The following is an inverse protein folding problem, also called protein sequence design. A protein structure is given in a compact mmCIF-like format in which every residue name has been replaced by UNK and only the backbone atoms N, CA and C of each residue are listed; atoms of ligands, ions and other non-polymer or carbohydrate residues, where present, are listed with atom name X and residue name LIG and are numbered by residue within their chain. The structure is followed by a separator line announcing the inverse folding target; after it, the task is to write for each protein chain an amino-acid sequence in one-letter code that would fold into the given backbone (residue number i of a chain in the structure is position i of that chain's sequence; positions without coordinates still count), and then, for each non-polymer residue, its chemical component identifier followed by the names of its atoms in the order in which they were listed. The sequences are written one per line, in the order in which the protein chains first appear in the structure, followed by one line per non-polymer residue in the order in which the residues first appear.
data_IF_027834113768
#
_entry.id   IF_027834113768
#
_cell.length_a   1.000
_cell.length_b   1.000
_cell.length_c   1.000
_cell.angle_alpha   90.00
_cell.angle_beta   90.00
_cell.angle_gamma   90.00
#
_symmetry.space_group_name_H-M   'P 1'
#
loop_
_entity.id
_entity.type
_entity.pdbx_description
1 polymer ?
#
# COMPACT_ATOMS: atom_id res chain seq x y z
N UNK A 1 4.63 -7.19 3.29
CA UNK A 1 4.91 -5.58 2.00
C UNK A 1 3.81 -4.65 3.15
N UNK A 2 4.14 -3.31 3.14
CA UNK A 2 3.63 -2.12 3.71
C UNK A 2 3.52 -1.45 2.92
N UNK A 3 1.53 -1.06 2.21
CA UNK A 3 1.90 -0.46 0.70
C UNK A 3 1.49 0.88 0.95
N UNK A 4 1.79 2.19 0.57
CA UNK A 4 1.89 3.42 0.80
C UNK A 4 0.83 3.88 0.27
N UNK A 5 0.03 4.38 1.13
CA UNK A 5 -0.96 5.48 0.90
C UNK A 5 -0.97 6.92 0.19
N UNK A 6 -1.40 6.51 -1.38
CA UNK A 6 -1.33 7.70 -1.88
C UNK A 6 -2.29 8.53 -2.54
N UNK A 7 -2.37 9.54 -1.71
CA UNK A 7 -3.62 10.47 -2.04
C UNK A 7 -3.90 11.03 -3.83
N UNK A 8 -2.82 11.49 -4.07
CA UNK A 8 -3.04 11.60 -5.75
C UNK A 8 -3.82 10.16 -6.69
N UNK A 9 -3.90 9.24 -6.19
CA UNK A 9 -4.39 7.79 -6.75
C UNK A 9 -5.57 7.50 -6.45
N UNK A 10 -6.35 7.97 -5.46
CA UNK A 10 -7.32 7.74 -5.07
C UNK A 10 -8.40 8.18 -5.88
N UNK A 11 -9.79 7.51 -6.24
CA UNK A 11 -10.89 8.30 -7.02
C UNK A 11 -11.53 9.06 -6.30
N UNK A 12 -12.55 9.42 -6.81
CA UNK A 12 -13.56 10.57 -6.32
C UNK A 12 -14.13 10.28 -4.85
N UNK A 13 -14.67 9.36 -5.46
CA UNK A 13 -15.64 8.43 -4.00
C UNK A 13 -14.90 7.70 -3.21
N UNK A 14 -13.59 7.44 -3.13
CA UNK A 14 -12.33 7.12 -2.12
C UNK A 14 -12.35 8.01 -1.47
N UNK A 15 -11.88 9.14 -2.12
CA UNK A 15 -11.60 10.53 -1.23
C UNK A 15 -12.60 11.33 -0.57
N UNK A 16 -14.05 10.97 -1.12
CA UNK A 16 -15.14 11.19 -0.42
C UNK A 16 -15.32 10.30 1.18
N UNK A 17 -15.02 9.00 0.61
CA UNK A 17 -15.19 8.25 1.74
C UNK A 17 -14.15 8.55 3.21
N UNK A 18 -12.64 8.58 2.80
CA UNK A 18 -11.70 9.07 3.68
C UNK A 18 -12.23 10.41 4.16
N UNK A 19 -12.83 11.54 3.80
CA UNK A 19 -13.16 12.44 4.72
C UNK A 19 -14.28 12.06 5.68
N UNK A 20 -14.76 11.89 4.68
CA UNK A 20 -17.05 10.84 5.72
C UNK A 20 -16.33 10.10 6.44
N UNK A 21 -15.11 9.71 6.67
CA UNK A 21 -14.85 8.88 7.85
C UNK A 21 -14.17 9.66 9.10
N UNK A 22 -14.11 10.96 8.49
CA UNK A 22 -13.22 11.71 9.56
C UNK A 22 -14.04 13.21 9.48
N UNK A 23 -15.57 13.13 9.31
CA UNK A 23 -16.13 13.46 9.94
C UNK A 23 -16.10 15.18 8.90
N UNK A 24 -15.29 14.87 8.05
CA UNK A 24 -14.77 16.33 7.24
C UNK A 24 -15.51 16.52 5.79
N UNK A 25 -15.98 17.88 5.73
CA UNK A 25 -16.96 18.23 4.25
C UNK A 25 -16.56 17.52 2.86
N UNK A 26 -17.09 16.59 2.37
CA UNK A 26 -17.01 15.61 1.26
C UNK A 26 -17.35 16.34 0.11
N UNK A 27 -18.19 18.03 -0.18
CA UNK A 27 -17.68 18.08 -1.16
C UNK A 27 -17.14 18.91 -1.75
N UNK A 28 -17.19 18.62 -3.73
CA UNK A 28 -16.26 19.91 -4.04
C UNK A 28 -15.52 19.05 -5.68
N UNK A 29 -14.55 19.45 -5.65
CA UNK A 29 -13.43 19.21 -6.75
C UNK A 29 -12.96 18.25 -6.21
N UNK A 30 -12.12 17.17 -6.98
CA UNK A 30 -11.04 16.20 -6.55
C UNK A 30 -9.97 16.68 -6.27
N UNK A 31 -9.43 17.77 -6.31
CA UNK A 31 -8.41 18.86 -6.19
C UNK A 31 -8.83 19.48 -4.76
N UNK A 32 -9.70 19.98 -4.80
CA UNK A 32 -9.96 20.62 -3.43
C UNK A 32 -10.26 19.11 -1.99
N UNK A 33 -10.37 17.69 -2.35
CA UNK A 33 -11.10 16.76 -1.62
C UNK A 33 -9.36 16.41 -1.71
N UNK A 34 -8.65 16.17 -2.14
CA UNK A 34 -7.54 16.06 -2.17
C UNK A 34 -6.58 17.06 -1.09
N UNK A 35 -6.51 17.92 -1.37
CA UNK A 35 -6.31 19.29 -0.61
C UNK A 35 -6.79 19.11 0.90
N UNK A 36 -7.73 19.06 1.11
CA UNK A 36 -8.78 18.53 2.66
C UNK A 36 -8.20 17.27 2.57
N UNK A 37 -8.32 15.99 2.46
CA UNK A 37 -7.44 15.25 3.17
C UNK A 37 -5.98 15.16 3.29
N UNK A 38 -5.04 16.21 2.62
CA UNK A 38 -3.84 16.13 2.46
C UNK A 38 -3.59 16.74 4.29
N UNK A 39 -4.26 17.81 4.48
CA UNK A 39 -4.28 18.82 5.57
C UNK A 39 -5.52 18.09 6.88
N UNK A 40 -6.09 17.34 7.06
CA UNK A 40 -6.30 16.52 7.99
C UNK A 40 -5.70 15.47 8.43
N UNK A 41 -4.63 14.59 7.19
CA UNK A 41 -3.55 13.15 7.17
C UNK A 41 -2.57 14.21 8.14
N UNK A 42 -1.95 15.37 7.46
CA UNK A 42 -1.19 15.88 8.40
C UNK A 42 -1.38 16.49 9.85
N UNK A 43 -2.19 17.25 10.15
CA UNK A 43 -3.09 17.62 11.86
C UNK A 43 -3.03 15.64 12.25
N UNK A 44 -3.74 14.82 11.58
CA UNK A 44 -3.12 13.63 12.17
C UNK A 44 -2.04 13.16 12.95
N UNK A 45 -1.24 13.45 11.91
CA UNK A 45 0.47 13.42 11.92
C UNK A 45 1.04 14.06 13.30
N UNK A 46 0.56 15.39 13.44
CA UNK A 46 1.14 15.77 14.26
C UNK A 46 0.03 15.88 15.86
N UNK A 47 -0.72 14.85 15.85
CA UNK A 47 -0.90 14.55 17.29
C UNK A 47 -2.47 14.99 17.56
N UNK A 48 -3.11 16.10 16.20
CA UNK A 48 -4.50 16.51 16.25
C UNK A 48 -5.39 15.47 16.29
N UNK A 49 -5.66 14.84 17.32
CA UNK A 49 -7.16 13.79 17.31
C UNK A 49 -8.15 14.07 16.75
N UNK A 50 -8.08 13.62 14.91
CA UNK A 50 -9.32 13.32 14.72
C UNK A 50 -9.71 12.12 14.79
N UNK A 51 -10.19 11.70 15.96
CA UNK A 51 -10.95 10.22 16.42
C UNK A 51 -12.77 10.43 15.90
N UNK A 52 -13.39 10.88 14.70
CA UNK A 52 -14.51 11.05 14.87
C UNK A 52 -14.75 9.72 13.93
N UNK A 53 -15.18 8.49 14.75
CA UNK A 53 -15.17 7.25 14.91
C UNK A 53 -16.86 7.55 13.85
N UNK A 54 -17.07 8.26 13.28
CA UNK A 54 -18.72 8.05 12.11
C UNK A 54 -18.87 6.68 12.35
N UNK A 55 -20.01 5.87 13.20
CA UNK A 55 -20.85 4.91 12.67
C UNK A 55 -21.41 4.45 11.33
N UNK A 56 -20.53 3.84 10.84
CA UNK A 56 -20.92 3.99 8.98
C UNK A 56 -21.49 2.42 8.79
N UNK A 57 -22.72 2.30 8.01
CA UNK A 57 -23.78 1.13 8.31
C UNK A 57 -23.01 -0.06 7.65
N UNK A 58 -22.45 -1.34 8.09
CA UNK A 58 -21.56 -2.25 8.19
C UNK A 58 -22.51 -2.54 6.81
N UNK A 59 -23.43 -2.97 6.64
CA UNK A 59 -24.11 -4.02 5.72
C UNK A 59 -23.47 -3.10 4.54
N UNK A 60 -23.83 -1.72 4.43
CA UNK A 60 -23.33 -1.20 3.04
C UNK A 60 -22.19 -0.90 3.06
N UNK A 61 -21.14 -0.90 3.99
CA UNK A 61 -19.69 -1.47 3.54
C UNK A 61 -18.96 -2.10 3.18
N UNK A 62 -19.85 -3.87 3.89
CA UNK A 62 -19.70 -4.68 3.11
C UNK A 62 -19.81 -5.15 1.50
N UNK A 63 -20.80 -4.43 1.25
CA UNK A 63 -20.93 -4.58 -0.37
C UNK A 63 -20.42 -3.68 -1.30
N UNK A 64 -20.43 -2.28 -0.42
CA UNK A 64 -18.65 -1.52 -1.14
C UNK A 64 -17.61 -2.22 -1.47
N UNK A 65 -17.16 -3.17 -0.26
CA UNK A 65 -15.76 -3.67 0.08
C UNK A 65 -15.55 -5.02 -1.16
N UNK A 66 -17.00 -5.31 -1.17
CA UNK A 66 -16.97 -6.74 -2.16
C UNK A 66 -16.70 -6.15 -3.60
N UNK A 67 -17.70 -5.03 -4.07
CA UNK A 67 -17.52 -4.37 -5.42
C UNK A 67 -16.39 -3.75 -5.53
N UNK A 68 -15.72 -3.14 -4.65
CA UNK A 68 -14.15 -2.82 -4.52
C UNK A 68 -13.42 -3.56 -4.72
N UNK A 69 -13.04 -5.16 -4.46
CA UNK A 69 -12.45 -6.09 -4.61
C UNK A 69 -12.50 -6.71 -5.84
N UNK A 70 -13.70 -6.94 -6.90
CA UNK A 70 -14.03 -6.97 -7.73
C UNK A 70 -13.57 -6.14 -8.96
N UNK A 71 -13.54 -4.51 -9.12
CA UNK A 71 -13.17 -3.70 -9.64
C UNK A 71 -11.67 -3.81 -9.32
N UNK A 72 -11.21 -4.19 -8.11
CA UNK A 72 -9.80 -4.41 -8.39
C UNK A 72 -8.80 -5.52 -8.56
N UNK A 73 -9.77 -6.92 -8.76
CA UNK A 73 -9.47 -8.21 -9.61
C UNK A 73 -9.48 -7.73 -11.32
N UNK A 74 -10.17 -6.76 -11.95
CA UNK A 74 -10.96 -6.01 -12.95
C UNK A 74 -9.47 -5.17 -13.23
N UNK A 75 -9.02 -5.05 -12.62
CA UNK A 75 -7.57 -3.53 -12.72
C UNK A 75 -6.38 -4.73 -12.69
N UNK A 76 -6.37 -5.92 -11.93
CA UNK A 76 -5.65 -6.97 -11.81
C UNK A 76 -5.13 -7.39 -12.77
N UNK A 77 -6.30 -7.83 -14.01
CA UNK A 77 -6.30 -8.69 -14.97
C UNK A 77 -6.17 -7.43 -16.36
N UNK A 78 -6.21 -6.44 -16.50
CA UNK A 78 -5.68 -5.80 -17.03
C UNK A 78 -4.38 -4.88 -17.06
N UNK A 79 -3.79 -5.62 -15.65
CA UNK A 79 -2.14 -5.33 -15.49
C UNK A 79 -1.28 -6.00 -16.42
N UNK A 80 -0.98 -5.71 -17.71
CA UNK A 80 -0.24 -6.07 -18.88
C UNK A 80 1.34 -5.87 -17.95
N UNK A 81 1.44 -4.66 -17.91
CA UNK A 81 3.33 -4.11 -17.57
C UNK A 81 3.00 -3.72 -16.38
N UNK A 82 4.31 -4.84 -15.46
CA UNK A 82 5.01 -4.66 -14.33
C UNK A 82 5.68 -3.36 -13.85
N UNK A 83 6.35 -3.05 -15.23
CA UNK A 83 7.11 -2.31 -15.42
C UNK A 83 6.45 -0.58 -14.83
N UNK A 84 4.91 -0.54 -15.76
CA UNK A 84 4.62 0.71 -15.03
C UNK A 84 4.52 0.92 -14.42
N UNK A 85 4.91 1.69 -13.30
CA UNK A 85 5.19 3.06 -11.91
C UNK A 85 4.13 3.53 -12.13
N UNK A 86 3.15 3.92 -13.10
CA UNK A 86 2.33 4.63 -12.59
C UNK A 86 0.79 3.39 -12.04
N UNK A 87 0.56 2.37 -12.91
CA UNK A 87 -0.22 1.88 -12.55
C UNK A 87 -0.21 0.56 -11.21
N UNK A 88 1.14 0.51 -11.19
CA UNK A 88 1.55 -0.24 -9.83
C UNK A 88 1.25 0.38 -8.38
N UNK A 89 1.69 1.50 -8.16
CA UNK A 89 1.46 2.43 -7.42
C UNK A 89 -0.30 3.16 -6.95
N UNK A 90 -0.91 2.46 -8.55
CA UNK A 90 -2.92 2.93 -8.20
C UNK A 90 -3.19 1.54 -7.37
N UNK A 91 -2.45 0.60 -8.20
CA UNK A 91 -2.72 -0.80 -7.25
C UNK A 91 -2.73 -0.70 -6.01
N UNK A 92 -1.03 -0.67 -5.66
CA UNK A 92 -1.09 -0.36 -4.05
C UNK A 92 -1.49 0.46 -3.34
N UNK A 93 -2.33 1.37 -4.12
CA UNK A 93 -2.66 2.47 -3.38
C UNK A 93 -4.14 2.12 -2.82
N UNK A 94 -4.72 1.13 -3.77
CA UNK A 94 -6.19 0.73 -3.82
C UNK A 94 -6.45 -0.54 -2.56
N UNK A 95 -5.00 -1.07 -2.68
CA UNK A 95 -4.71 -2.58 -1.68
C UNK A 95 -4.85 -1.33 -0.48
N UNK A 96 -4.23 -0.61 -0.32
CA UNK A 96 -3.94 0.33 1.18
C UNK A 96 -5.07 0.64 1.61
N UNK A 97 -6.02 1.32 0.40
CA UNK A 97 -7.43 2.16 0.87
C UNK A 97 -8.09 0.63 1.54
N UNK A 98 -8.26 0.08 0.38
CA UNK A 98 -9.40 -1.13 0.94
C UNK A 98 -8.93 -1.77 2.24
N UNK A 99 -7.72 -2.18 2.19
CA UNK A 99 -7.87 -2.70 3.90
C UNK A 99 -7.95 -2.06 4.60
N UNK A 100 -7.58 -0.79 4.71
CA UNK A 100 -7.70 0.54 5.69
C UNK A 100 -9.75 0.07 5.95
N UNK A 101 -10.23 0.58 5.06
CA UNK A 101 -11.92 0.15 5.08
C UNK A 101 -12.41 -0.71 5.61
N UNK A 102 -12.06 -2.21 5.02
CA UNK A 102 -12.44 -3.57 5.70
C UNK A 102 -11.74 -3.76 7.14
N UNK A 103 -11.00 -2.83 7.63
CA UNK A 103 -10.56 -2.63 8.74
C UNK A 103 -11.35 -1.76 9.80
N UNK A 104 -11.98 -1.33 9.51
CA UNK A 104 -12.66 -0.14 10.03
C UNK A 104 -14.30 -0.70 10.18
N UNK A 105 -14.75 -1.72 9.61
CA UNK A 105 -15.95 -2.49 9.47
C UNK A 105 -15.59 -3.63 10.89
N UNK A 106 -16.60 -2.86 12.45
CA UNK A 106 -16.60 -3.50 13.36
C UNK A 106 -17.63 -3.58 13.60
N UNK A 107 -18.43 -4.79 13.59
CA UNK A 107 -19.72 -5.52 14.08
C UNK A 107 -19.86 -6.39 15.08
N UNK A 108 -20.81 -6.76 16.31
CA UNK A 108 -21.22 -7.66 16.70
C UNK A 108 -21.77 -8.99 15.77
N UNK A 109 -22.39 -8.66 14.95
CA UNK A 109 -22.76 -9.59 14.51
C UNK A 109 -21.96 -10.55 13.82
N UNK A 110 -22.20 -11.91 14.22
CA UNK A 110 -21.10 -12.91 14.05
C UNK A 110 -21.11 -13.22 12.26
N UNK A 111 -22.45 -13.03 11.77
CA UNK A 111 -22.17 -13.15 10.14
C UNK A 111 -21.49 -11.47 9.71
N UNK A 112 -21.52 -10.54 10.02
CA UNK A 112 -20.92 -9.46 9.63
C UNK A 112 -19.50 -9.88 9.75
N UNK A 113 -18.65 -10.45 11.06
CA UNK A 113 -17.21 -10.73 11.39
C UNK A 113 -17.24 -11.59 10.46
N UNK A 114 -17.63 -12.59 10.00
CA UNK A 114 -17.26 -13.65 9.22
C UNK A 114 -16.81 -12.96 7.84
N UNK A 115 -18.03 -12.45 6.88
CA UNK A 115 -18.10 -11.60 5.66
C UNK A 115 -16.83 -11.03 6.06
N UNK A 116 -16.09 -10.04 6.97
CA UNK A 116 -15.28 -9.67 6.72
C UNK A 116 -14.37 -10.21 6.96
N UNK A 117 -13.79 -11.01 6.80
CA UNK A 117 -12.82 -12.30 7.37
C UNK A 117 -12.67 -12.89 5.90
N UNK A 118 -13.65 -13.27 5.52
CA UNK A 118 -13.74 -14.04 4.02
C UNK A 118 -12.96 -12.91 3.17
N UNK A 119 -13.38 -10.98 3.18
CA UNK A 119 -12.99 -10.37 2.53
C UNK A 119 -11.44 -9.83 3.07
N UNK A 120 -11.05 -10.62 4.21
CA UNK A 120 -9.57 -9.85 3.99
C UNK A 120 -8.87 -10.67 3.50
N UNK A 121 -9.62 -12.37 3.59
CA UNK A 121 -8.65 -13.54 3.00
C UNK A 121 -8.98 -13.42 1.58
N UNK A 122 -9.52 -13.05 0.55
CA UNK A 122 -9.82 -12.17 -0.96
C UNK A 122 -8.86 -11.49 -1.35
N UNK A 123 -8.83 -10.12 -0.18
CA UNK A 123 -7.90 -9.19 -0.44
C UNK A 123 -6.39 -9.73 -0.42
N UNK A 124 -6.06 -10.63 0.95
CA UNK A 124 -4.54 -11.05 0.89
C UNK A 124 -4.16 -12.25 -0.38
N UNK A 125 -5.00 -12.82 -1.08
CA UNK A 125 -5.10 -13.65 -2.14
C UNK A 125 -4.65 -12.82 -3.31
N UNK A 126 -5.31 -11.90 -3.46
CA UNK A 126 -5.16 -10.81 -4.49
C UNK A 126 -3.70 -10.29 -4.71
N UNK A 127 -3.28 -9.47 -3.05
CA UNK A 127 -1.85 -9.31 -2.78
C UNK A 127 -0.91 -10.54 -3.64
N UNK A 128 -1.16 -11.55 -3.07
CA UNK A 128 -0.19 -12.76 -3.45
C UNK A 128 -0.12 -12.86 -5.19
N UNK A 129 -1.26 -13.09 -6.02
CA UNK A 129 -1.15 -12.99 -7.00
C UNK A 129 -0.53 -11.69 -7.95
N UNK A 130 -0.84 -10.55 -7.27
CA UNK A 130 0.02 -9.13 -7.73
C UNK A 130 1.82 -9.45 -7.06
N UNK A 131 1.70 -9.81 -6.22
CA UNK A 131 3.31 -9.65 -5.85
C UNK A 131 3.94 -11.03 -6.68
N UNK A 132 3.43 -12.07 -7.34
CA UNK A 132 3.89 -13.16 -8.07
C UNK A 132 4.27 -12.53 -9.60
N UNK A 133 3.16 -11.41 -10.18
CA UNK A 133 3.64 -10.99 -11.26
C UNK A 133 4.43 -9.86 -11.10
N UNK A 134 4.81 -8.94 -10.08
CA UNK A 134 5.86 -8.57 -9.60
C UNK A 134 7.17 -8.79 -9.85
N UNK A 135 7.09 -10.53 -9.20
CA UNK A 135 8.93 -11.01 -8.95
C UNK A 135 9.30 -11.06 -10.16
N UNK A 136 8.43 -11.77 -11.18
CA UNK A 136 8.57 -12.02 -12.65
C UNK A 136 8.63 -11.24 -13.61
N UNK A 137 8.47 -9.90 -13.21
CA UNK A 137 8.95 -8.64 -14.08
C UNK A 137 10.18 -8.25 -13.80
N UNK A 138 10.54 -9.10 -12.51
CA UNK A 138 12.24 -8.40 -11.89
C UNK A 138 13.03 -8.90 -12.42
N UNK A 139 13.00 -10.32 -12.30
CA UNK A 139 13.96 -11.73 -12.74
C UNK A 139 14.07 -11.14 -14.47
N UNK A 140 12.62 -10.92 -15.53
CA UNK A 140 13.16 -10.61 -16.74
C UNK A 140 14.07 -9.37 -17.17
N UNK A 141 13.95 -8.36 -16.53
CA UNK A 141 14.52 -7.28 -16.46
C UNK A 141 16.32 -7.39 -16.46
N UNK A 142 16.39 -8.44 -15.50
CA UNK A 142 17.90 -8.87 -14.93
C UNK A 142 18.92 -9.57 -16.20
N UNK A 143 18.26 -9.92 -17.22
CA UNK A 143 19.15 -10.91 -18.03
C UNK A 143 19.96 -10.22 -19.40
N UNK A 144 19.60 -8.69 -19.12
CA UNK A 144 20.05 -8.09 -20.20
C UNK A 144 20.99 -7.22 -19.75
N UNK A 145 22.14 -7.67 -18.78
CA UNK A 145 23.25 -6.81 -18.21
C UNK A 145 24.57 -7.69 -18.82
N UNK A 146 25.27 -7.94 -19.89
CA UNK A 146 26.14 -8.70 -20.41
C UNK A 146 27.17 -7.09 -20.28
N UNK A 147 28.39 -7.77 -19.46
CA UNK A 147 29.80 -6.87 -19.23
C UNK A 147 29.86 -6.37 -20.84
N UNK A 148 30.11 -5.11 -21.07
CA UNK A 148 30.75 -4.33 -22.47
C UNK A 148 32.32 -4.82 -22.08
N UNK A 149 33.06 -5.77 -22.59
CA UNK A 149 34.69 -5.33 -22.27
C UNK A 149 35.30 -4.43 -23.02
N UNK A 150 36.78 -3.23 -22.37
CA UNK A 150 36.63 -2.78 -22.35
C UNK A 150 37.40 -2.29 -23.89
N UNK A 151 37.40 -0.76 -23.89
CA UNK A 151 37.69 0.18 -25.08
C UNK A 151 39.08 -0.29 -25.60
N UNK A 152 39.31 -0.41 -27.02
CA UNK A 152 40.43 -0.17 -27.78
C UNK A 152 40.30 1.45 -28.30
N UNK A 153 41.37 2.48 -27.90
CA UNK A 153 41.54 3.63 -28.31
C UNK A 153 41.47 3.29 -29.75
N UNK A 154 40.86 4.48 -31.00
CA UNK A 154 40.99 5.40 -32.03
C UNK A 154 40.73 6.21 -32.25
N UNK A 155 41.55 7.46 -32.10
CA UNK A 155 41.58 8.78 -32.40
C UNK A 155 41.16 9.56 -33.76
N UNK A 156 40.06 10.35 -34.00
CA UNK A 156 40.30 11.24 -34.44
C UNK A 156 39.31 12.52 -34.67
N UNK A 157 39.73 14.16 -34.48
CA UNK A 157 39.11 14.69 -33.94
C UNK A 157 37.94 15.21 -35.04
N UNK A 158 36.99 15.50 -34.86
CA UNK A 158 36.40 16.90 -35.55
C UNK A 158 35.53 17.80 -33.63
N UNK A 159 35.60 19.08 -33.95
CA UNK A 159 35.00 19.97 -33.47
C UNK A 159 33.61 20.38 -33.29
N UNK A 160 32.99 20.39 -32.74
CA UNK A 160 32.03 21.97 -32.54
C UNK A 160 31.35 21.67 -30.74
N UNK A 161 31.40 23.02 -30.38
CA UNK A 161 30.75 23.27 -29.05
C UNK A 161 29.37 22.70 -28.33
N UNK A 162 29.53 22.90 -26.96
CA UNK A 162 28.60 23.49 -25.90
C UNK A 162 28.76 22.38 -25.03
N UNK A 163 29.26 23.26 -23.59
CA UNK A 163 29.28 22.82 -22.19
C UNK A 163 28.33 23.67 -21.43
N UNK A 164 27.65 23.13 -20.38
CA UNK A 164 28.95 22.79 -18.83
C UNK A 164 27.74 21.68 -18.23
N UNK A 165 28.39 20.86 -17.71
CA UNK A 165 28.04 19.53 -16.34
C UNK A 165 27.63 19.93 -15.16
N UNK A 166 27.14 19.52 -14.88
CA UNK A 166 27.30 18.96 -13.39
C UNK A 166 27.01 17.75 -12.48
N UNK A 167 27.67 17.01 -12.70
CA UNK A 167 27.88 15.43 -11.57
C UNK A 167 28.48 15.78 -10.30
N UNK A 168 27.10 15.03 -9.65
CA UNK A 168 27.95 14.87 -8.16
C UNK A 168 27.84 13.69 -7.49
N UNK A 169 28.65 12.72 -7.67
CA UNK A 169 29.15 11.68 -7.13
C UNK A 169 29.49 11.87 -5.57
N UNK A 170 28.80 11.35 -4.51
CA UNK A 170 29.83 11.13 -3.11
C UNK A 170 30.10 10.27 -2.81
N UNK A 171 30.94 9.35 -2.66
CA UNK A 171 31.34 8.62 -1.68
C UNK A 171 31.65 9.09 -0.53
N UNK A 172 31.36 8.60 0.65
CA UNK A 172 31.52 9.30 2.34
C UNK A 172 31.50 7.55 2.74
N UNK A 173 32.31 7.13 3.44
CA UNK A 173 32.72 6.35 3.83
C UNK A 173 32.04 6.59 5.60
N UNK A 174 31.18 5.74 6.39
CA UNK A 174 31.39 5.56 7.83
C UNK A 174 31.70 6.38 9.23
N UNK A 175 29.79 6.13 9.91
CA UNK A 175 30.08 6.29 10.98
C UNK A 175 28.85 5.69 11.43
N UNK A 176 29.13 5.02 12.59
CA UNK A 176 28.04 4.12 13.58
C UNK A 176 27.00 4.95 13.96
N UNK A 177 26.24 4.62 14.21
CA UNK A 177 25.37 4.34 15.79
C UNK A 177 24.14 3.78 15.82
N UNK A 178 23.90 2.83 16.12
CA UNK A 178 22.61 1.60 16.92
C UNK A 178 21.42 3.20 17.48
N UNK A 179 20.53 3.30 16.37
CA UNK A 179 19.34 3.36 17.08
C UNK A 179 18.13 2.48 17.30
N UNK A 180 17.98 2.61 18.09
CA UNK A 180 17.10 1.19 18.76
C UNK A 180 15.83 1.88 18.28
N UNK A 181 15.39 1.80 17.48
CA UNK A 181 13.81 1.62 16.93
C UNK A 181 12.57 1.62 18.00
N UNK A 182 12.23 1.74 18.46
CA UNK A 182 11.08 1.58 19.42
C UNK A 182 10.35 1.84 18.63
N UNK A 183 9.77 0.60 17.81
CA UNK A 183 8.28 0.62 16.92
C UNK A 183 6.88 1.21 17.74
N UNK A 184 6.95 2.39 18.14
CA UNK A 184 5.78 2.85 19.09
C UNK A 184 4.80 3.34 18.30
N UNK A 185 4.26 2.08 17.29
CA UNK A 185 2.98 2.63 15.81
C UNK A 185 2.02 1.33 16.26
N UNK A 186 0.92 1.58 16.48
CA UNK A 186 -0.48 0.71 16.99
C UNK A 186 -0.67 -0.46 15.95
N UNK A 187 -0.11 0.06 14.78
CA UNK A 187 -0.57 -0.89 13.75
C UNK A 187 0.36 -1.97 13.44
N UNK A 188 1.55 -1.78 14.01
CA UNK A 188 2.83 -2.64 13.70
C UNK A 188 2.71 -3.82 15.08
N UNK A 189 2.33 -3.61 15.72
CA UNK A 189 1.75 -4.25 17.15
C UNK A 189 0.28 -5.14 16.61
N UNK A 190 -0.62 -4.68 16.06
CA UNK A 190 -1.43 -5.63 15.37
C UNK A 190 -0.83 -6.68 14.04
N UNK A 191 0.06 -6.25 12.97
CA UNK A 191 0.59 -6.78 12.24
C UNK A 191 1.07 -8.59 12.97
N UNK A 192 1.76 -8.17 14.34
CA UNK A 192 2.70 -8.98 14.66
C UNK A 192 1.64 -9.66 15.62
N UNK A 193 0.76 -9.45 16.25
CA UNK A 193 -0.05 -10.44 17.16
C UNK A 193 -1.30 -11.22 15.50
N UNK A 194 -1.51 -10.67 14.22
CA UNK A 194 -1.88 -11.38 13.21
C UNK A 194 -1.05 -13.01 12.83
N UNK A 195 0.72 -12.36 13.05
CA UNK A 195 1.45 -13.36 12.47
C UNK A 195 1.54 -14.76 13.31
N UNK A 196 1.72 -14.12 14.88
CA UNK A 196 1.60 -14.44 16.14
C UNK A 196 0.29 -15.65 16.52
N UNK A 197 -0.85 -15.18 16.22
CA UNK A 197 -2.00 -15.95 16.74
C UNK A 197 -1.92 -17.03 15.21
N UNK A 198 -1.60 -17.08 13.90
CA UNK A 198 -1.38 -17.78 13.03
C UNK A 198 -0.13 -18.67 13.42
N UNK A 199 1.09 -18.54 13.83
CA UNK A 199 1.79 -19.08 14.44
C UNK A 199 1.42 -20.26 15.35
N UNK A 200 0.89 -19.79 16.45
CA UNK A 200 0.40 -20.54 17.75
C UNK A 200 -1.44 -21.47 17.21
N UNK A 201 -2.12 -21.70 16.34
CA UNK A 201 -2.75 -22.22 16.04
C UNK A 201 -3.18 -24.05 15.59
N UNK A 202 -2.16 -24.57 16.57
CA UNK A 202 -1.69 -25.50 16.99
C UNK A 202 -2.17 -26.25 18.62
N UNK A 203 -2.87 -26.82 18.80
CA UNK A 203 -3.11 -27.39 20.41
C UNK A 203 -3.94 -26.83 21.45
N UNK A 204 -5.08 -27.65 21.79
CA UNK A 204 -5.71 -28.61 22.78
C UNK A 204 -7.20 -29.13 22.44
N UNK A 205 -7.02 -30.06 22.09
CA UNK A 205 -8.16 -30.79 22.45
C UNK A 205 -8.32 -31.31 23.89
N UNK A 206 -9.32 -30.29 24.52
CA UNK A 206 -9.82 -30.72 25.91
C UNK A 206 -10.87 -31.73 25.31
N UNK A 207 -10.86 -32.97 26.11
CA UNK A 207 -11.47 -34.06 26.40
C UNK A 207 -12.51 -34.23 27.07
N UNK A 208 -13.50 -33.39 27.77
CA UNK A 208 -14.01 -33.35 29.32
C UNK A 208 -15.10 -34.67 29.02
N UNK A 209 -15.21 -35.71 29.47
CA UNK A 209 -16.13 -36.78 29.48
C UNK A 209 -16.36 -36.15 30.91
N UNK A 210 -17.98 -35.82 30.83
CA UNK A 210 -18.20 -36.40 32.08
C UNK A 210 -19.60 -37.09 31.77
#
# INVERSE_FOLDING_TARGET
MAFRFDIDRLSKDELEYELKVRDVGTSGSVDKLRKSLRGVLALEKSGSSFVCSLKLDEKNELVACEQKVTELREVMSSFTDPACVSTTKKIETKFSHLFSRINRISSTDEGIAQKRSDLLASLAELIADYSSIKVDANESSSFYSQPVAPATESNSNSQHASSPTCFKTVNLTKFGRVSVIQFNHPVVRTMWCIAQFLERGYIQVGHHQS
#
